data_IF_799547844306
#
_entry.id   IF_799547844306
#
_cell.length_a   1.000
_cell.length_b   1.000
_cell.length_c   1.000
_cell.angle_alpha   90.00
_cell.angle_beta   90.00
_cell.angle_gamma   90.00
#
_symmetry.space_group_name_H-M   'P 1'
#
loop_
_entity.id
_entity.type
_entity.pdbx_description
1 polymer ?
#
# COMPACT_ATOMS: atom_id res chain seq x y z
N UNK A 1 5.50 -3.40 -2.60
CA UNK A 1 6.13 -2.88 -1.50
C UNK A 1 5.90 -4.16 -0.90
N UNK A 2 7.12 -4.72 0.04
CA UNK A 2 6.84 -6.16 0.99
C UNK A 2 7.42 -5.63 2.11
N UNK A 3 6.61 -6.84 3.32
CA UNK A 3 7.39 -6.71 4.47
C UNK A 3 9.10 -7.45 4.12
N UNK A 4 10.07 -6.83 4.96
CA UNK A 4 11.25 -6.92 5.13
C UNK A 4 11.68 -8.38 5.19
N UNK A 5 11.07 -9.27 5.78
CA UNK A 5 10.80 -10.73 5.87
C UNK A 5 10.84 -11.25 4.69
N UNK A 6 9.80 -10.73 3.59
CA UNK A 6 8.87 -11.64 2.51
C UNK A 6 10.02 -11.49 1.28
N UNK A 7 10.68 -9.92 1.38
CA UNK A 7 11.55 -9.29 0.35
C UNK A 7 12.06 -10.48 -0.67
N UNK A 8 13.04 -11.21 0.29
CA UNK A 8 14.13 -12.29 -0.43
C UNK A 8 13.26 -13.61 -1.21
N UNK A 9 11.98 -13.62 -0.51
CA UNK A 9 11.13 -14.41 -1.45
C UNK A 9 10.57 -14.42 -2.64
N UNK A 10 9.95 -12.90 -2.18
CA UNK A 10 9.66 -12.05 -3.88
C UNK A 10 10.45 -12.26 -4.61
N UNK A 11 12.01 -11.45 -4.40
CA UNK A 11 12.54 -11.61 -5.88
C UNK A 11 12.94 -13.13 -5.70
N UNK A 12 13.20 -14.27 -5.21
CA UNK A 12 13.31 -15.63 -5.41
C UNK A 12 12.40 -16.06 -6.41
N UNK A 13 11.04 -15.88 -6.13
CA UNK A 13 9.85 -16.25 -6.83
C UNK A 13 9.54 -15.43 -7.98
N UNK A 14 9.80 -14.30 -8.03
CA UNK A 14 9.83 -13.92 -9.35
C UNK A 14 11.15 -13.90 -10.30
N UNK A 15 12.28 -14.38 -9.59
CA UNK A 15 13.07 -14.91 -11.04
C UNK A 15 13.21 -16.01 -11.12
N UNK A 16 12.20 -17.18 -10.61
CA UNK A 16 12.16 -18.41 -10.94
C UNK A 16 10.90 -18.33 -12.02
N UNK A 17 9.81 -17.39 -12.38
CA UNK A 17 8.65 -17.37 -13.05
C UNK A 17 8.81 -16.86 -13.81
N UNK A 18 9.46 -15.54 -13.89
CA UNK A 18 9.78 -14.53 -14.98
C UNK A 18 10.89 -14.25 -15.43
N UNK A 19 11.55 -14.33 -16.40
CA UNK A 19 12.50 -13.28 -17.14
C UNK A 19 12.77 -11.66 -16.72
N UNK A 20 12.20 -11.18 -15.99
CA UNK A 20 11.84 -9.55 -16.49
C UNK A 20 12.92 -8.87 -15.33
N UNK A 21 13.85 -7.83 -15.77
CA UNK A 21 14.79 -7.23 -14.84
C UNK A 21 13.97 -6.46 -13.87
N UNK A 22 15.28 -7.31 -12.69
CA UNK A 22 14.31 -6.73 -11.68
C UNK A 22 15.43 -5.55 -10.44
N UNK A 23 15.14 -5.04 -9.69
CA UNK A 23 15.65 -4.06 -8.65
C UNK A 23 15.44 -4.37 -7.56
N UNK A 24 16.31 -4.54 -6.18
CA UNK A 24 15.93 -3.89 -4.68
C UNK A 24 16.12 -2.67 -4.77
N UNK A 25 14.93 -1.64 -4.26
CA UNK A 25 15.19 -0.19 -4.12
C UNK A 25 15.68 -0.27 -2.55
N UNK A 26 17.00 0.47 -2.16
CA UNK A 26 17.44 1.01 -1.31
C UNK A 26 17.97 1.84 -1.32
N UNK A 27 18.59 2.41 0.25
CA UNK A 27 19.82 3.69 0.29
C UNK A 27 20.41 3.92 -0.35
N UNK A 28 20.95 2.87 -1.16
CA UNK A 28 22.49 2.98 -1.65
C UNK A 28 22.83 3.45 -2.72
N UNK A 29 21.53 4.04 -3.39
CA UNK A 29 21.14 4.45 -5.21
C UNK A 29 21.04 5.54 -4.62
N UNK A 30 21.76 6.66 -5.77
CA UNK A 30 21.23 8.02 -5.67
C UNK A 30 20.57 8.01 -6.78
N UNK A 31 19.46 8.24 -6.70
CA UNK A 31 18.38 8.76 -8.30
C UNK A 31 18.17 10.64 -7.91
N UNK A 32 18.37 10.85 -10.02
CA UNK A 32 17.98 12.17 -9.48
C UNK A 32 16.11 12.24 -9.68
N UNK A 33 15.75 12.74 -8.32
CA UNK A 33 14.51 13.22 -8.77
C UNK A 33 14.08 13.91 -9.63
N UNK A 34 14.04 14.87 -10.25
CA UNK A 34 14.31 15.41 -11.40
C UNK A 34 14.42 14.73 -13.16
N UNK A 35 14.86 13.65 -12.72
CA UNK A 35 14.64 12.60 -13.68
C UNK A 35 14.59 11.16 -13.63
N UNK A 36 13.81 11.05 -12.36
CA UNK A 36 13.63 9.45 -11.93
C UNK A 36 13.37 8.27 -13.00
N UNK A 37 12.77 8.57 -14.36
CA UNK A 37 12.46 7.63 -15.68
C UNK A 37 13.92 7.33 -16.06
N UNK A 38 14.89 7.81 -15.64
CA UNK A 38 16.36 7.48 -16.13
C UNK A 38 16.54 6.50 -15.09
N UNK A 39 16.17 5.86 -14.02
CA UNK A 39 16.38 5.17 -13.31
C UNK A 39 15.46 4.00 -13.37
N UNK A 40 13.95 3.86 -12.71
CA UNK A 40 13.14 3.11 -12.77
C UNK A 40 12.84 2.31 -14.10
N UNK A 41 12.93 2.99 -15.12
CA UNK A 41 12.26 3.17 -16.66
C UNK A 41 12.87 1.67 -17.32
N UNK A 42 14.51 1.68 -16.46
CA UNK A 42 15.22 0.43 -16.49
C UNK A 42 14.81 -1.30 -16.00
N UNK A 43 13.72 -0.86 -15.15
CA UNK A 43 13.97 -2.40 -14.13
C UNK A 43 11.78 -2.36 -14.81
N UNK A 44 11.58 -3.73 -14.88
CA UNK A 44 10.14 -4.45 -15.00
C UNK A 44 9.65 -4.28 -13.84
N UNK A 45 10.50 -4.68 -12.75
CA UNK A 45 9.82 -5.18 -11.44
C UNK A 45 10.51 -4.14 -9.97
N UNK A 46 10.60 -4.14 -9.02
CA UNK A 46 11.46 -2.61 -8.00
C UNK A 46 10.87 -3.36 -7.17
N UNK A 47 11.39 -3.82 -6.07
CA UNK A 47 11.22 -4.75 -4.64
C UNK A 47 10.96 -3.46 -4.04
N UNK A 48 11.06 -2.97 -2.85
CA UNK A 48 11.31 -2.37 -1.74
C UNK A 48 10.13 -2.35 -0.27
N UNK A 49 10.24 -2.30 0.60
CA UNK A 49 9.67 -2.59 1.98
C UNK A 49 9.06 -1.79 2.54
N UNK A 50 8.50 -1.60 3.18
CA UNK A 50 7.56 -0.79 4.11
C UNK A 50 8.26 0.78 4.73
N UNK A 51 9.05 -0.12 4.98
CA UNK A 51 10.32 0.98 5.62
C UNK A 51 10.99 1.98 4.68
N UNK A 52 11.37 1.44 3.82
CA UNK A 52 12.20 1.70 2.91
C UNK A 52 11.10 2.99 1.64
N UNK A 53 9.92 2.36 1.94
CA UNK A 53 8.99 3.22 1.01
C UNK A 53 8.63 4.86 2.02
N UNK A 54 8.65 4.54 3.40
CA UNK A 54 8.32 5.89 4.24
C UNK A 54 9.57 6.76 4.20
N UNK A 55 10.41 6.13 3.89
CA UNK A 55 12.16 7.02 4.22
C UNK A 55 12.53 7.68 2.90
N UNK A 56 11.46 7.20 1.61
CA UNK A 56 12.39 7.45 0.37
C UNK A 56 10.64 8.17 -0.66
N UNK A 57 9.59 8.56 0.32
CA UNK A 57 8.51 8.24 -0.45
C UNK A 57 8.89 9.93 -1.55
N UNK A 58 9.76 10.63 -1.12
CA UNK A 58 9.57 12.05 -2.30
C UNK A 58 10.28 11.09 -3.76
N UNK A 59 11.49 10.49 -3.54
CA UNK A 59 11.81 9.82 -4.55
C UNK A 59 11.00 8.93 -5.43
N UNK A 60 10.51 7.65 -4.30
CA UNK A 60 9.45 7.15 -5.25
C UNK A 60 8.11 7.40 -5.43
N UNK A 61 7.56 8.55 -4.91
CA UNK A 61 6.34 9.76 -5.70
C UNK A 61 6.70 10.20 -7.03
N UNK A 62 7.94 10.18 -7.03
CA UNK A 62 8.21 11.40 -8.05
C UNK A 62 7.80 10.45 -9.52
N UNK A 63 7.59 9.27 -9.72
CA UNK A 63 8.03 8.76 -10.58
C UNK A 63 6.42 7.96 -10.58
N UNK A 64 5.87 7.59 -12.16
CA UNK A 64 4.54 7.20 -12.20
C UNK A 64 5.04 5.63 -12.34
N UNK A 65 4.32 4.72 -11.71
CA UNK A 65 4.46 3.15 -12.38
C UNK A 65 3.08 3.00 -12.60
N UNK A 66 3.75 1.56 -13.46
CA UNK A 66 2.68 1.12 -14.22
C UNK A 66 1.64 0.48 -12.74
N UNK A 67 2.40 -0.42 -12.00
CA UNK A 67 1.59 -0.71 -10.88
C UNK A 67 2.04 -0.59 -9.60
N UNK A 68 1.13 -0.55 -8.65
CA UNK A 68 1.61 -0.27 -6.98
C UNK A 68 0.79 -1.38 -6.68
N UNK A 69 1.82 -2.49 -6.04
CA UNK A 69 1.65 -3.90 -5.22
C UNK A 69 2.10 -3.14 -3.79
N UNK A 70 1.10 -3.45 -2.73
CA UNK A 70 1.21 -3.62 -1.57
C UNK A 70 1.01 -5.43 -1.00
N UNK A 71 2.17 -5.99 -0.68
CA UNK A 71 2.14 -7.62 -0.11
C UNK A 71 1.67 -7.52 1.60
N UNK A 72 1.24 -7.93 2.18
CA UNK A 72 0.51 -7.81 3.50
C UNK A 72 -0.21 -6.41 3.81
N UNK A 73 -1.16 -6.55 3.13
CA UNK A 73 -1.90 -4.71 3.01
C UNK A 73 -2.13 -3.92 4.32
N UNK A 74 -2.44 -5.08 5.09
CA UNK A 74 -3.21 -4.74 7.03
C UNK A 74 -1.70 -3.81 7.51
N UNK A 75 -0.75 -3.72 6.61
CA UNK A 75 0.49 -2.93 6.87
C UNK A 75 0.05 -0.96 6.49
N UNK A 76 -1.15 -0.79 5.87
CA UNK A 76 -1.89 0.42 5.87
C UNK A 76 -2.92 0.45 6.24
N UNK A 77 -3.52 -0.15 7.28
CA UNK A 77 -4.92 -0.21 7.80
C UNK A 77 -5.40 1.07 8.75
N UNK A 78 -4.22 1.50 9.44
CA UNK A 78 -4.56 3.00 10.42
C UNK A 78 -3.88 4.37 9.34
N UNK A 79 -5.12 4.57 8.74
CA UNK A 79 -5.35 5.99 7.81
C UNK A 79 -4.43 7.20 8.56
N UNK A 80 -4.23 7.07 10.00
CA UNK A 80 -3.21 8.39 10.82
C UNK A 80 -1.76 7.50 10.69
N UNK A 81 -1.12 6.75 9.76
CA UNK A 81 0.09 6.06 10.09
C UNK A 81 0.84 6.95 9.14
N UNK A 82 2.03 7.16 9.34
CA UNK A 82 3.04 7.50 8.01
C UNK A 82 3.33 6.46 6.98
N UNK A 83 2.95 5.48 7.19
CA UNK A 83 2.81 4.27 6.39
C UNK A 83 2.00 4.23 5.11
N UNK A 84 0.97 4.66 5.56
CA UNK A 84 -0.26 4.81 4.54
C UNK A 84 -0.53 5.79 4.11
N UNK A 85 0.02 7.02 5.16
CA UNK A 85 -0.02 8.29 4.09
C UNK A 85 1.53 8.78 3.24
N UNK A 86 2.29 7.49 2.88
CA UNK A 86 2.76 7.23 2.22
C UNK A 86 3.15 6.08 0.74
N UNK A 87 2.07 5.55 1.39
CA UNK A 87 1.29 4.79 0.43
C UNK A 87 0.69 5.51 -0.57
N UNK A 88 -0.44 5.94 -0.07
CA UNK A 88 -1.22 7.14 -0.73
C UNK A 88 -0.75 8.00 -1.52
N UNK A 89 0.23 8.04 -1.68
CA UNK A 89 1.79 9.24 -2.60
C UNK A 89 2.41 8.88 -3.80
N UNK A 90 2.00 7.25 -3.75
CA UNK A 90 2.59 6.59 -5.31
C UNK A 90 1.80 7.11 -5.55
N UNK A 91 2.35 7.41 -6.85
CA UNK A 91 1.80 7.24 -7.97
C UNK A 91 1.85 6.24 -8.66
N UNK A 92 0.89 5.12 -9.55
CA UNK A 92 0.60 4.27 -10.63
C UNK A 92 -0.87 4.96 -11.43
N UNK A 93 -1.19 3.91 -12.47
CA UNK A 93 -1.89 3.87 -13.28
C UNK A 93 -2.92 2.94 -12.29
N UNK A 94 -2.73 1.92 -11.96
CA UNK A 94 -2.88 0.75 -11.37
C UNK A 94 -2.41 0.19 -9.46
N UNK A 95 -3.43 -0.21 -9.06
CA UNK A 95 -3.12 -0.29 -7.76
C UNK A 95 -3.40 -1.80 -6.80
N UNK A 96 -2.86 -2.76 -6.44
CA UNK A 96 -3.47 -3.97 -5.68
C UNK A 96 -3.03 -4.09 -4.31
N UNK A 97 -3.53 -4.26 -3.38
CA UNK A 97 -3.77 -4.86 -2.29
C UNK A 97 -3.78 -6.42 -1.99
N UNK A 98 -2.42 -7.24 -1.70
CA UNK A 98 -2.37 -8.22 -1.11
C UNK A 98 -2.69 -8.57 0.59
N UNK A 99 -3.48 -9.08 0.97
CA UNK A 99 -3.26 -9.49 2.43
C UNK A 99 -4.48 -10.88 2.84
N UNK A 100 -3.76 -11.68 3.55
CA UNK A 100 -5.08 -12.95 4.16
C UNK A 100 -6.12 -12.56 5.05
N UNK A 101 -6.13 -10.87 5.88
CA UNK A 101 -6.38 -10.93 6.76
C UNK A 101 -7.04 -9.39 6.43
N UNK A 102 -7.81 -8.71 5.57
CA UNK A 102 -8.46 -7.78 5.06
C UNK A 102 -9.40 -6.93 6.23
N UNK A 103 -9.41 -7.66 6.69
CA UNK A 103 -10.33 -6.99 7.94
C UNK A 103 -9.55 -7.74 9.50
N UNK A 104 -8.93 -6.88 10.16
CA UNK A 104 -8.67 -7.57 11.31
C UNK A 104 -9.46 -7.10 12.65
N UNK A 105 -9.59 -5.79 12.75
CA UNK A 105 -9.89 -5.16 13.89
C UNK A 105 -11.29 -4.39 13.76
N UNK A 106 -11.19 -3.59 12.90
CA UNK A 106 -12.58 -2.49 12.22
C UNK A 106 -12.91 -2.86 10.99
N UNK A 107 -14.14 -1.99 10.45
CA UNK A 107 -14.43 -1.41 9.17
C UNK A 107 -13.72 -0.30 8.60
N UNK A 108 -13.03 0.57 9.70
CA UNK A 108 -12.09 1.50 9.53
C UNK A 108 -10.81 0.59 8.87
N UNK A 109 -10.26 -0.19 8.85
CA UNK A 109 -8.96 -1.04 8.88
C UNK A 109 -9.11 -1.43 7.19
N UNK A 110 -10.42 -1.33 6.76
CA UNK A 110 -10.88 -1.87 5.42
C UNK A 110 -11.07 -0.56 4.82
N UNK A 111 -11.43 0.31 5.19
CA UNK A 111 -11.96 1.75 4.54
C UNK A 111 -10.32 2.24 3.89
N UNK A 112 -9.33 1.95 4.69
CA UNK A 112 -7.65 2.68 4.80
C UNK A 112 -7.39 1.54 3.25
N UNK A 113 -7.72 0.41 3.35
CA UNK A 113 -7.11 -0.61 2.17
C UNK A 113 -7.92 -0.28 1.05
N UNK A 114 -9.08 0.15 0.86
CA UNK A 114 -9.66 0.37 -0.11
C UNK A 114 -9.54 2.13 -0.88
N UNK A 115 -9.31 2.90 0.37
CA UNK A 115 -8.74 3.98 -0.03
C UNK A 115 -7.54 4.03 -0.73
N UNK A 116 -6.91 2.90 0.06
CA UNK A 116 -5.20 2.82 -1.38
C UNK A 116 -5.67 2.71 -2.35
N UNK A 117 -6.33 1.48 -3.12
CA UNK A 117 -6.82 1.35 -4.10
C UNK A 117 -7.44 1.81 -4.79
N UNK A 118 -8.36 2.44 -4.21
CA UNK A 118 -9.19 3.42 -5.38
C UNK A 118 -9.63 4.49 -4.28
N UNK A 119 -9.47 5.44 -4.25
CA UNK A 119 -9.64 6.77 -3.16
C UNK A 119 -10.99 7.45 -3.25
N UNK A 120 -12.02 7.44 -3.94
CA UNK A 120 -13.39 7.99 -4.28
C UNK A 120 -14.61 6.72 -4.23
N UNK A 121 -13.58 5.46 -3.99
CA UNK A 121 -14.92 4.64 -3.68
C UNK A 121 -15.82 4.31 -2.76
N UNK A 122 -15.49 4.66 -1.58
CA UNK A 122 -15.67 5.14 -0.16
C UNK A 122 -15.75 6.12 0.17
N UNK A 123 -15.54 7.15 -0.41
CA UNK A 123 -15.76 8.50 0.18
C UNK A 123 -14.60 8.87 1.10
N UNK A 124 -14.83 10.16 1.89
CA UNK A 124 -14.06 10.23 3.35
C UNK A 124 -14.29 9.18 4.43
N UNK A 125 -13.17 8.86 5.14
CA UNK A 125 -13.03 8.34 6.02
C UNK A 125 -13.97 8.79 7.03
N UNK A 126 -14.29 10.16 7.61
CA UNK A 126 -15.62 10.75 7.83
C UNK A 126 -17.01 10.15 7.84
N UNK A 127 -17.23 10.39 6.18
CA UNK A 127 -18.57 9.77 5.58
C UNK A 127 -18.55 8.64 6.25
N UNK A 128 -18.02 7.76 5.60
CA UNK A 128 -17.74 6.62 5.40
C UNK A 128 -18.01 6.12 7.52
N UNK A 129 -17.34 6.21 8.69
CA UNK A 129 -17.82 6.41 10.01
C UNK A 129 -19.06 6.70 9.91
N UNK A 130 -19.79 7.64 9.78
CA UNK A 130 -21.14 7.91 10.55
C UNK A 130 -22.35 6.68 9.35
N UNK A 131 -21.98 6.73 7.91
CA UNK A 131 -22.76 5.75 7.24
C UNK A 131 -22.52 4.49 7.61
N UNK A 132 -21.67 3.79 8.11
CA UNK A 132 -21.45 2.48 8.09
C UNK A 132 -21.00 2.09 9.60
N UNK A 133 -20.37 2.73 10.17
CA UNK A 133 -19.47 2.19 11.40
C UNK A 133 -20.48 2.32 12.77
N UNK A 134 -20.97 3.58 12.62
CA UNK A 134 -21.60 3.98 14.01
C UNK A 134 -23.07 3.44 13.91
N UNK A 135 -23.53 3.33 12.84
CA UNK A 135 -24.94 2.30 12.68
C UNK A 135 -24.77 0.60 13.23
N UNK A 136 -23.51 0.08 12.65
CA UNK A 136 -23.36 -1.17 12.99
C UNK A 136 -22.98 -1.19 14.34
N UNK A 137 -22.32 -0.29 14.83
CA UNK A 137 -22.22 -0.20 16.61
C UNK A 137 -23.59 0.18 17.24
N UNK A 138 -24.23 1.16 17.05
CA UNK A 138 -25.75 1.07 17.55
C UNK A 138 -26.55 -0.11 17.60
N UNK A 139 -26.31 -0.85 16.53
CA UNK A 139 -27.50 -1.99 15.55
C UNK A 139 -26.81 -3.48 16.98
N UNK A 140 -25.66 -3.48 17.36
CA UNK A 140 -25.31 -4.44 18.63
C UNK A 140 -25.29 -4.33 19.33
N UNK A 141 -25.25 -2.59 20.08
CA UNK A 141 -25.37 -2.59 21.32
C UNK A 141 -27.20 -2.78 21.73
N UNK A 142 -28.15 -2.68 20.91
CA UNK A 142 -29.77 -3.14 21.37
C UNK A 142 -29.77 -4.40 21.06
N UNK A 143 -29.07 -5.49 20.81
CA UNK A 143 -28.72 -6.84 20.33
C UNK A 143 -28.36 -7.65 22.08
N UNK A 144 -28.10 -6.68 22.85
CA UNK A 144 -27.28 -7.50 24.26
C UNK A 144 -28.07 -6.73 25.56
N UNK A 145 -29.41 -6.23 24.83
CA UNK A 145 -30.33 -6.06 26.32
C UNK A 145 -31.56 -6.55 26.17
N UNK A 146 -31.80 -7.94 25.86
CA UNK A 146 -32.78 -8.64 25.13
C UNK A 146 -32.69 -10.22 26.46
#
# INVERSE_FOLDING_TARGET
VVPTSLLHNWRREAKRFTGLSMMEYNNTVAIDKKRPEKFFGHFHLIFTTYGMMRNNIDILSSYRFEYVVLDESQNIKNSESLTFRSAIQLQSKHRLALTGTPIENSLKDLWAQFHFIQPDLLGTESAFQKQFIMPIRQGNECSCNN
#
